data_IF_044522986188
#
_entry.id   IF_044522986188
#
_cell.length_a   1.000
_cell.length_b   1.000
_cell.length_c   1.000
_cell.angle_alpha   90.00
_cell.angle_beta   90.00
_cell.angle_gamma   90.00
#
_symmetry.space_group_name_H-M   'P 1'
#
loop_
_entity.id
_entity.type
_entity.pdbx_description
1 polymer ?
#
# COMPACT_ATOMS: atom_id res chain seq x y z
N UNK A 1 11.01 66.02 2.10
CA UNK A 1 11.66 65.05 1.33
C UNK A 1 10.79 63.73 1.82
N UNK A 2 10.19 62.99 0.95
CA UNK A 2 9.36 61.84 1.15
C UNK A 2 9.59 60.61 0.32
N UNK A 3 10.55 59.90 0.69
CA UNK A 3 10.87 58.53 0.37
C UNK A 3 9.91 57.75 0.26
N UNK A 4 9.12 57.63 -0.75
CA UNK A 4 8.58 56.71 -1.30
C UNK A 4 9.20 55.09 -1.17
N UNK A 5 8.61 54.48 -0.63
CA UNK A 5 8.86 52.66 -0.08
C UNK A 5 8.40 52.15 -1.54
N UNK A 6 8.68 51.61 -2.62
CA UNK A 6 8.21 51.10 -3.40
C UNK A 6 8.35 49.88 -2.79
N UNK A 7 7.34 49.11 -2.36
CA UNK A 7 6.97 47.75 -1.99
C UNK A 7 6.55 46.91 -3.66
N UNK A 8 7.70 46.82 -3.76
CA UNK A 8 7.51 46.31 -5.14
C UNK A 8 7.14 44.43 -4.43
N UNK A 9 6.06 44.09 -4.65
CA UNK A 9 5.45 42.89 -4.66
C UNK A 9 6.09 41.76 -5.54
N UNK A 10 6.62 41.22 -4.74
CA UNK A 10 7.32 40.08 -5.73
C UNK A 10 6.03 39.14 -6.11
N UNK A 11 5.72 39.18 -7.70
CA UNK A 11 4.52 38.50 -7.75
C UNK A 11 5.56 37.08 -7.76
N UNK A 12 5.17 36.07 -7.65
CA UNK A 12 5.97 34.80 -7.79
C UNK A 12 5.17 34.18 -9.28
N UNK A 13 6.47 34.72 -10.27
CA UNK A 13 6.18 34.31 -11.61
C UNK A 13 5.89 32.82 -11.96
N UNK A 14 5.01 32.14 -11.38
CA UNK A 14 4.99 30.43 -12.18
C UNK A 14 5.46 30.57 -13.06
N UNK A 15 6.75 29.71 -13.63
CA UNK A 15 7.19 29.87 -15.41
C UNK A 15 5.96 28.71 -16.22
N UNK A 16 5.64 29.32 -17.06
CA UNK A 16 5.06 28.29 -18.05
C UNK A 16 5.28 27.07 -18.30
N UNK A 17 6.62 26.43 -17.80
CA UNK A 17 7.21 25.28 -17.44
C UNK A 17 6.42 24.51 -16.36
N UNK A 18 6.56 25.57 -15.14
CA UNK A 18 6.29 25.15 -13.72
C UNK A 18 4.97 24.82 -13.98
N UNK A 19 4.36 25.27 -14.99
CA UNK A 19 2.13 25.33 -14.47
C UNK A 19 2.08 24.06 -15.40
N UNK A 20 3.03 23.61 -16.37
CA UNK A 20 3.20 22.38 -16.71
C UNK A 20 3.74 21.29 -16.29
N UNK A 21 4.59 21.40 -15.30
CA UNK A 21 5.25 20.13 -14.77
C UNK A 21 3.79 20.09 -13.47
N UNK A 22 2.92 21.10 -12.61
CA UNK A 22 2.09 20.86 -12.10
C UNK A 22 1.15 19.96 -12.42
N UNK A 23 0.51 20.60 -14.21
CA UNK A 23 -0.31 20.33 -14.09
C UNK A 23 -0.16 18.55 -14.79
N UNK A 24 0.92 17.90 -14.88
CA UNK A 24 1.30 16.40 -15.30
C UNK A 24 1.59 15.85 -13.82
N UNK A 25 2.13 16.49 -12.78
CA UNK A 25 2.10 15.90 -11.49
C UNK A 25 0.48 15.76 -10.55
N UNK A 26 -0.65 16.59 -11.23
CA UNK A 26 -2.07 16.18 -10.79
C UNK A 26 -2.78 15.23 -11.28
N UNK A 27 -2.27 15.14 -13.02
CA UNK A 27 -2.60 13.87 -13.86
C UNK A 27 -2.35 12.41 -13.14
N UNK A 28 -0.70 12.37 -12.85
CA UNK A 28 -0.16 11.48 -12.48
C UNK A 28 -1.31 10.61 -11.27
N UNK A 29 -1.47 11.96 -10.06
CA UNK A 29 -2.27 11.57 -9.17
C UNK A 29 -3.76 11.24 -9.25
N UNK A 30 -4.05 11.88 -10.46
CA UNK A 30 -5.26 11.24 -11.05
C UNK A 30 -5.26 9.77 -11.51
N UNK A 31 -4.91 9.29 -11.90
CA UNK A 31 -4.36 8.24 -12.60
C UNK A 31 -3.85 7.04 -11.31
N UNK A 32 -3.28 7.25 -10.57
CA UNK A 32 -3.01 6.49 -9.31
C UNK A 32 -4.65 6.67 -8.57
N UNK A 33 -4.95 7.54 -8.44
CA UNK A 33 -6.55 7.46 -7.96
C UNK A 33 -7.33 6.40 -8.68
N UNK A 34 -7.23 6.68 -10.20
CA UNK A 34 -7.72 5.33 -11.00
C UNK A 34 -7.73 4.12 -10.82
N UNK A 35 -6.00 3.66 -10.17
CA UNK A 35 -5.59 2.59 -10.00
C UNK A 35 -5.91 1.65 -8.65
N UNK A 36 -6.66 2.51 -8.42
CA UNK A 36 -6.83 1.82 -7.21
C UNK A 36 -8.42 1.06 -7.00
N UNK A 37 -8.93 -0.01 -5.68
CA UNK A 37 -10.09 -0.46 -5.38
C UNK A 37 -10.76 0.39 -5.04
N UNK A 38 -12.34 0.17 -5.28
CA UNK A 38 -13.18 0.90 -4.29
C UNK A 38 -12.92 0.98 -2.95
N UNK A 39 -12.44 -0.50 -2.10
CA UNK A 39 -11.98 -0.68 -0.89
C UNK A 39 -11.04 0.34 -0.40
N UNK A 40 -10.19 0.50 -0.96
CA UNK A 40 -9.18 1.04 -1.26
C UNK A 40 -9.26 2.84 -1.48
N UNK A 41 -9.75 3.22 -2.20
CA UNK A 41 -10.50 4.71 -2.30
C UNK A 41 -11.34 4.64 -0.88
N UNK A 42 -12.56 4.41 -0.53
CA UNK A 42 -12.81 4.40 0.82
C UNK A 42 -11.59 4.35 2.26
N UNK A 43 -10.89 3.63 1.61
CA UNK A 43 -9.41 4.11 2.88
C UNK A 43 -9.00 5.38 2.77
N UNK A 44 -9.11 6.31 2.06
CA UNK A 44 -8.26 7.37 1.57
C UNK A 44 -9.08 8.65 2.65
N UNK A 45 -10.05 7.95 2.65
CA UNK A 45 -11.03 9.21 4.05
C UNK A 45 -11.08 10.45 3.16
N UNK A 46 -10.61 10.89 2.01
CA UNK A 46 -11.21 12.03 1.02
C UNK A 46 -12.57 12.92 1.22
N UNK A 47 -12.49 13.70 2.13
CA UNK A 47 -13.89 14.50 1.89
C UNK A 47 -14.51 14.75 0.46
N UNK A 48 -13.80 14.92 -0.62
CA UNK A 48 -13.96 15.40 -1.97
C UNK A 48 -15.13 14.78 -2.74
N UNK A 49 -16.03 14.31 -2.79
CA UNK A 49 -17.12 13.45 -3.54
C UNK A 49 -17.10 13.99 -4.63
N UNK A 50 -17.07 15.07 -5.41
CA UNK A 50 -16.77 15.11 -6.58
C UNK A 50 -15.63 14.85 -7.09
N UNK A 51 -14.45 14.41 -6.40
CA UNK A 51 -13.01 13.77 -6.94
C UNK A 51 -13.48 12.30 -7.06
N UNK A 52 -13.90 11.59 -5.82
CA UNK A 52 -14.09 10.17 -5.98
C UNK A 52 -15.10 9.82 -7.17
N UNK A 53 -16.24 10.75 -7.21
CA UNK A 53 -17.14 10.57 -8.30
C UNK A 53 -16.68 10.62 -9.77
N UNK A 54 -15.62 11.21 -10.09
CA UNK A 54 -14.94 11.93 -11.25
C UNK A 54 -14.11 10.72 -11.48
N UNK A 55 -13.27 9.62 -10.55
CA UNK A 55 -12.62 8.90 -10.30
C UNK A 55 -13.30 7.45 -10.67
N UNK A 56 -14.21 7.33 -9.96
CA UNK A 56 -15.45 6.28 -10.45
C UNK A 56 -15.82 6.01 -12.13
N UNK A 57 -16.33 7.54 -12.21
CA UNK A 57 -16.80 7.70 -13.68
C UNK A 57 -15.66 6.75 -14.57
N UNK A 58 -14.19 7.90 -14.70
CA UNK A 58 -13.17 6.61 -15.13
C UNK A 58 -12.82 5.61 -15.47
N UNK A 59 -12.85 5.18 -14.16
CA UNK A 59 -13.26 3.29 -14.13
C UNK A 59 -13.44 2.89 -15.39
N UNK A 60 -15.27 3.42 -15.88
CA UNK A 60 -15.59 2.47 -16.21
C UNK A 60 -16.12 3.04 -18.15
N UNK A 61 -14.75 4.23 -18.30
CA UNK A 61 -14.46 4.56 -19.85
C UNK A 61 -13.50 3.98 -20.05
N UNK A 62 -14.57 2.74 -20.94
CA UNK A 62 -13.35 2.69 -22.51
C UNK A 62 -12.44 2.98 -23.36
N UNK A 63 -13.14 4.33 -24.04
CA UNK A 63 -12.32 4.92 -25.02
C UNK A 63 -11.38 5.57 -24.40
N UNK A 64 -10.19 5.50 -24.95
CA UNK A 64 -9.21 6.47 -24.76
C UNK A 64 -9.55 8.14 -25.18
N UNK A 65 -10.21 8.43 -26.03
CA UNK A 65 -10.38 10.36 -25.98
C UNK A 65 -11.25 10.31 -24.82
N UNK A 66 -12.35 9.62 -24.38
CA UNK A 66 -12.89 9.87 -23.17
C UNK A 66 -12.35 9.32 -21.57
N UNK A 67 -11.40 8.88 -21.50
CA UNK A 67 -10.52 8.59 -20.37
C UNK A 67 -9.35 9.59 -20.57
N UNK A 68 -9.40 9.72 -21.37
CA UNK A 68 -8.18 11.30 -21.29
C UNK A 68 -8.86 12.41 -20.86
N UNK A 69 -10.11 13.07 -21.39
CA UNK A 69 -11.03 14.16 -21.38
C UNK A 69 -11.65 14.02 -19.55
N UNK A 70 -11.76 12.74 -18.80
CA UNK A 70 -11.99 12.40 -17.59
C UNK A 70 -10.82 12.66 -16.64
N UNK A 71 -9.64 12.29 -17.35
CA UNK A 71 -8.15 12.48 -16.48
C UNK A 71 -8.01 14.01 -16.61
N UNK A 72 -8.21 15.00 -17.63
CA UNK A 72 -8.05 16.59 -17.87
C UNK A 72 -9.22 17.07 -16.46
N UNK A 73 -10.67 16.42 -16.41
CA UNK A 73 -11.36 17.18 -15.26
C UNK A 73 -11.37 16.51 -14.19
N UNK A 74 -10.39 15.42 -13.99
CA UNK A 74 -9.70 14.77 -12.55
C UNK A 74 -8.67 16.38 -11.88
N UNK A 75 -7.72 16.24 -13.20
CA UNK A 75 -6.65 17.16 -12.91
C UNK A 75 -7.17 18.66 -12.69
N UNK A 76 -8.17 18.75 -13.22
CA UNK A 76 -9.04 20.51 -12.79
C UNK A 76 -9.45 20.56 -11.11
N UNK A 77 -10.16 18.67 -11.10
CA UNK A 77 -11.32 19.36 -9.80
C UNK A 77 -9.54 18.97 -8.54
N UNK A 78 -8.53 18.65 -9.09
CA UNK A 78 -6.96 18.48 -8.17
C UNK A 78 -6.84 19.80 -7.97
N UNK A 79 -6.66 20.54 -8.80
CA UNK A 79 -6.28 22.35 -8.28
C UNK A 79 -6.98 22.60 -7.25
N UNK A 80 -8.33 22.42 -6.91
CA UNK A 80 -9.17 23.40 -6.10
C UNK A 80 -9.00 22.37 -4.54
N UNK A 81 -8.38 21.33 -4.92
CA UNK A 81 -8.29 21.02 -3.30
C UNK A 81 -6.74 21.02 -3.04
N UNK A 82 -6.47 20.07 -1.76
CA UNK A 82 -5.00 20.07 -1.15
C UNK A 82 -4.15 18.81 -1.94
N UNK A 83 -4.23 18.79 -3.26
CA UNK A 83 -2.76 18.04 -3.52
C UNK A 83 -1.73 16.95 -2.78
N UNK A 84 -1.48 18.13 -1.71
CA UNK A 84 -0.54 17.59 -1.30
C UNK A 84 -0.93 16.29 -0.39
N UNK A 85 -2.04 16.45 0.61
CA UNK A 85 -3.02 15.85 0.85
C UNK A 85 -3.33 14.57 0.62
N UNK A 86 -3.54 14.76 -0.86
CA UNK A 86 -4.06 13.63 -1.55
C UNK A 86 -2.79 12.43 -2.29
N UNK A 87 -1.93 13.24 -2.14
CA UNK A 87 -0.60 12.84 -2.36
C UNK A 87 0.09 11.42 -1.19
N UNK A 88 -0.24 12.49 0.13
CA UNK A 88 0.24 11.82 1.13
C UNK A 88 -0.89 10.62 1.62
N UNK A 89 -2.17 10.73 1.30
CA UNK A 89 -2.84 9.84 1.64
C UNK A 89 -2.67 8.57 0.91
N UNK A 90 -2.27 8.79 -0.62
CA UNK A 90 -1.75 7.60 -1.75
C UNK A 90 -0.46 7.06 -1.49
N UNK A 91 0.20 7.75 -0.63
CA UNK A 91 1.48 7.32 -0.20
C UNK A 91 1.65 6.19 0.95
N UNK A 92 0.87 7.11 1.60
CA UNK A 92 0.78 5.90 3.14
C UNK A 92 0.17 4.60 2.67
N UNK A 93 -1.14 4.63 1.82
CA UNK A 93 -1.67 3.74 0.97
C UNK A 93 -1.23 2.44 0.58
N UNK A 94 -0.02 2.90 -0.37
CA UNK A 94 0.97 2.49 -1.13
C UNK A 94 1.86 2.12 0.26
N UNK A 95 2.37 2.22 1.11
CA UNK A 95 3.19 2.26 2.12
C UNK A 95 2.36 0.97 2.88
N UNK A 96 1.42 0.79 3.71
CA UNK A 96 0.46 -0.18 4.15
C UNK A 96 0.24 -1.27 3.67
N UNK A 97 0.03 -0.91 2.05
CA UNK A 97 0.08 -2.19 1.18
C UNK A 97 1.34 -2.96 0.77
N UNK A 98 2.49 -2.32 1.00
CA UNK A 98 3.97 -2.68 1.25
C UNK A 98 4.73 -3.60 1.73
N UNK A 99 4.43 -3.08 3.35
CA UNK A 99 4.46 -3.24 4.11
C UNK A 99 3.64 -4.81 4.85
N UNK A 100 2.36 -4.53 4.21
CA UNK A 100 0.96 -6.05 4.51
C UNK A 100 2.00 -7.23 3.72
N UNK A 101 2.33 -6.75 2.80
CA UNK A 101 2.91 -7.92 1.20
C UNK A 101 4.18 -8.59 2.05
N UNK A 102 5.03 -7.63 2.56
CA UNK A 102 6.64 -7.81 3.34
C UNK A 102 6.30 -8.74 4.27
N UNK A 103 5.03 -8.60 5.18
CA UNK A 103 5.01 -9.51 6.09
C UNK A 103 4.68 -10.57 5.57
N UNK A 104 3.73 -10.61 5.11
CA UNK A 104 3.02 -12.04 4.47
C UNK A 104 4.44 -12.79 3.68
N UNK A 105 4.87 -12.10 3.31
CA UNK A 105 6.17 -13.16 2.30
C UNK A 105 7.01 -13.81 3.66
N UNK A 106 7.28 -12.89 4.69
CA UNK A 106 8.20 -12.75 5.81
C UNK A 106 7.78 -14.68 6.57
N UNK A 107 6.49 -14.25 6.84
CA UNK A 107 4.85 -15.55 7.34
C UNK A 107 5.77 -17.04 6.44
N UNK A 108 5.30 -16.69 4.93
CA UNK A 108 5.18 -18.07 3.80
C UNK A 108 7.11 -18.33 3.87
N UNK A 109 7.71 -17.30 4.38
CA UNK A 109 9.26 -17.74 3.83
C UNK A 109 9.66 -18.92 5.08
N UNK A 110 9.20 -18.21 6.19
CA UNK A 110 9.37 -18.94 7.81
C UNK A 110 8.97 -20.27 7.70
N UNK A 111 7.62 -20.49 7.59
CA UNK A 111 6.77 -21.98 7.26
C UNK A 111 7.58 -22.83 6.53
N UNK A 112 8.27 -21.95 5.11
CA UNK A 112 8.39 -23.21 4.38
C UNK A 112 9.50 -23.38 4.60
N UNK A 113 10.76 -22.65 5.28
CA UNK A 113 11.51 -22.99 6.01
C UNK A 113 12.08 -24.05 6.84
N UNK A 114 10.50 -23.88 7.68
CA UNK A 114 10.36 -24.90 9.28
C UNK A 114 10.01 -26.31 8.10
N UNK A 115 9.01 -26.31 7.21
CA UNK A 115 8.70 -27.28 6.06
C UNK A 115 9.24 -28.22 5.63
N UNK A 116 10.59 -27.27 5.11
CA UNK A 116 11.90 -28.05 4.56
C UNK A 116 13.02 -28.32 5.54
N UNK A 117 13.26 -27.63 6.09
CA UNK A 117 14.47 -28.18 7.24
C UNK A 117 14.44 -28.25 8.32
N UNK A 118 13.08 -28.15 8.85
CA UNK A 118 12.48 -28.69 10.27
C UNK A 118 13.37 -27.99 11.13
N UNK A 119 13.70 -28.69 12.23
CA UNK A 119 14.56 -28.20 13.67
C UNK A 119 15.58 -27.33 12.92
N UNK A 120 17.07 -27.17 12.06
CA UNK A 120 17.28 -26.46 11.39
C UNK A 120 17.04 -25.09 11.15
N UNK A 121 15.75 -24.45 10.90
CA UNK A 121 14.80 -23.53 10.65
C UNK A 121 14.51 -23.25 12.15
N UNK A 122 14.68 -23.34 13.01
CA UNK A 122 14.23 -23.13 14.02
C UNK A 122 14.58 -21.74 14.45
N UNK A 123 15.94 -21.49 14.72
CA UNK A 123 16.43 -20.38 14.76
C UNK A 123 16.04 -19.26 14.54
N UNK A 124 16.53 -19.41 13.12
CA UNK A 124 16.17 -18.11 12.06
C UNK A 124 14.61 -17.42 12.21
N UNK A 125 13.74 -18.75 12.72
CA UNK A 125 12.37 -18.14 13.00
C UNK A 125 12.04 -17.75 14.29
N UNK A 126 13.23 -18.01 15.33
CA UNK A 126 12.70 -17.62 16.96
C UNK A 126 13.72 -16.29 17.17
N UNK A 127 14.66 -16.08 15.84
CA UNK A 127 15.03 -14.59 15.56
C UNK A 127 14.41 -13.48 15.11
N UNK A 128 13.42 -13.88 14.66
CA UNK A 128 12.49 -12.78 14.11
C UNK A 128 11.19 -12.85 14.89
N UNK A 129 10.85 -13.81 15.79
CA UNK A 129 10.07 -13.73 16.47
C UNK A 129 10.72 -14.29 17.88
N UNK A 130 11.42 -13.80 18.87
CA UNK A 130 11.59 -13.97 20.18
C UNK A 130 10.48 -14.57 20.64
N UNK A 131 9.45 -14.09 20.81
CA UNK A 131 8.15 -14.69 21.62
C UNK A 131 7.74 -16.24 21.35
N UNK A 132 8.01 -16.70 20.01
CA UNK A 132 7.20 -17.90 19.84
C UNK A 132 7.66 -19.30 20.51
N UNK A 133 7.05 -19.98 20.82
CA UNK A 133 7.08 -21.07 21.48
C UNK A 133 7.73 -22.13 20.74
N UNK A 134 8.98 -22.58 21.08
CA UNK A 134 9.86 -23.67 20.14
C UNK A 134 9.41 -24.87 20.12
N UNK A 135 8.82 -25.34 21.15
CA UNK A 135 8.31 -26.65 21.15
C UNK A 135 6.86 -26.40 20.51
N UNK A 136 6.12 -25.69 19.93
CA UNK A 136 4.78 -25.06 19.42
C UNK A 136 5.04 -25.62 17.62
N UNK A 137 6.61 -24.74 17.59
CA UNK A 137 7.22 -24.67 16.20
C UNK A 137 7.60 -25.72 15.73
N UNK A 138 7.73 -26.88 16.83
CA UNK A 138 8.74 -27.81 16.10
C UNK A 138 7.54 -29.05 16.03
N UNK A 139 6.48 -28.67 16.76
CA UNK A 139 4.95 -30.10 16.65
C UNK A 139 4.34 -29.83 15.25
N UNK A 140 4.40 -28.60 15.13
CA UNK A 140 3.78 -28.19 13.66
C UNK A 140 4.42 -28.59 12.82
N UNK A 141 5.59 -28.08 12.48
CA UNK A 141 6.81 -28.29 11.60
C UNK A 141 6.97 -30.28 10.95
N UNK A 142 7.03 -30.79 12.33
CA UNK A 142 7.26 -32.33 12.16
C UNK A 142 6.05 -32.84 11.59
N UNK A 143 4.59 -32.46 12.02
CA UNK A 143 3.27 -32.99 12.01
C UNK A 143 2.93 -32.59 10.30
N UNK A 144 3.26 -31.43 9.97
CA UNK A 144 3.48 -30.90 8.94
C UNK A 144 3.71 -31.74 7.82
N UNK A 145 5.34 -31.93 8.18
CA UNK A 145 6.39 -32.59 7.35
C UNK A 145 5.22 -34.23 7.01
N UNK A 146 5.61 -35.22 7.94
CA UNK A 146 4.80 -36.16 7.99
C UNK A 146 2.95 -36.59 7.29
N UNK A 147 2.64 -35.05 7.21
CA UNK A 147 1.42 -34.93 6.66
C UNK A 147 1.33 -34.97 5.11
N UNK A 148 2.70 -34.23 4.67
CA UNK A 148 3.42 -34.43 3.42
C UNK A 148 3.79 -35.46 2.70
N UNK A 149 4.22 -36.11 3.50
CA UNK A 149 5.37 -37.65 3.35
C UNK A 149 4.22 -38.33 3.04
N UNK A 150 2.73 -38.53 3.73
CA UNK A 150 1.84 -39.80 3.62
C UNK A 150 0.68 -39.02 2.30
N UNK A 151 0.63 -38.23 1.82
CA UNK A 151 -0.25 -37.30 0.86
C UNK A 151 -1.57 -36.82 1.38
N UNK A 152 -1.27 -36.81 2.96
CA UNK A 152 -2.88 -36.41 3.85
C UNK A 152 -3.27 -34.60 3.52
N UNK A 153 -4.24 -33.76 3.91
CA UNK A 153 -4.36 -32.49 4.05
C UNK A 153 -3.84 -31.87 4.64
N UNK A 154 -2.87 -30.65 3.93
CA UNK A 154 -1.90 -30.14 4.79
C UNK A 154 -2.40 -29.33 6.18
N UNK A 155 -2.99 -29.88 7.33
CA UNK A 155 -4.03 -29.19 8.23
C UNK A 155 -2.96 -28.38 8.96
N UNK A 156 -1.66 -29.13 9.67
CA UNK A 156 -0.30 -28.78 10.42
C UNK A 156 0.40 -27.67 10.11
N UNK A 157 0.49 -27.77 8.58
CA UNK A 157 0.77 -26.34 7.70
C UNK A 157 0.19 -25.25 7.63
N UNK A 158 -1.84 -25.72 7.56
CA UNK A 158 -2.29 -24.60 8.11
C UNK A 158 -2.38 -23.71 9.38
N UNK A 159 -2.05 -24.60 10.31
CA UNK A 159 -2.14 -24.75 11.56
C UNK A 159 -0.59 -23.69 12.12
N UNK A 160 0.67 -24.23 11.40
CA UNK A 160 1.63 -23.32 12.07
C UNK A 160 1.74 -21.75 11.02
N UNK A 161 1.17 -22.20 10.01
CA UNK A 161 1.03 -20.71 9.15
C UNK A 161 -0.10 -19.55 10.08
N UNK A 162 -1.31 -20.15 10.44
CA UNK A 162 -1.67 -19.27 11.79
C UNK A 162 -1.06 -18.79 12.52
N UNK A 163 -0.47 -19.61 13.63
CA UNK A 163 0.34 -19.50 14.63
C UNK A 163 1.59 -18.23 14.30
N UNK A 164 2.24 -18.84 13.11
CA UNK A 164 3.13 -17.43 12.95
C UNK A 164 2.77 -16.28 12.43
N UNK A 165 1.43 -16.03 11.24
CA UNK A 165 0.66 -14.58 11.49
C UNK A 165 0.07 -14.14 13.26
N UNK A 166 0.02 -14.94 13.96
CA UNK A 166 -0.43 -14.24 15.01
C UNK A 166 0.46 -13.74 15.98
N UNK A 167 1.51 -14.81 15.55
CA UNK A 167 3.04 -13.81 16.20
C UNK A 167 3.57 -12.32 15.44
N UNK A 168 3.07 -12.91 14.31
CA UNK A 168 3.62 -11.18 13.56
C UNK A 168 2.33 -10.30 13.83
N UNK A 169 1.30 -10.38 13.93
CA UNK A 169 0.10 -9.63 14.82
C UNK A 169 0.70 -9.06 16.31
N UNK A 170 0.82 -9.70 16.76
CA UNK A 170 1.08 -9.64 18.35
C UNK A 170 2.72 -8.43 18.57
N UNK A 171 3.34 -8.35 17.20
CA UNK A 171 4.48 -7.75 17.34
C UNK A 171 4.20 -6.17 16.85
N UNK A 172 3.20 -6.25 16.02
CA UNK A 172 2.94 -5.01 16.25
C UNK A 172 2.01 -4.07 17.05
N UNK A 173 1.52 -5.19 18.10
CA UNK A 173 0.87 -4.26 19.31
C UNK A 173 1.02 -3.71 20.07
#
# INVERSE_FOLDING_TARGET
MTSDDDHIDEIDFVSKSDRKRQSHALQALGERLIGLSESQLQKLSLDEEALLEAVRQAKTITHHSGRRRQLQYIGKLMRSIDAAKVSAALDNLTQESTEAKAREHLIEGARDALLARGDEALSEVLDIWPTADRQTLRNFARKAQSEKKRGTPPVHARKLFRYLRSLSDAAES
#
